data_IF_216861324496
#
_entry.id   IF_216861324496
#
_cell.length_a   1.000
_cell.length_b   1.000
_cell.length_c   1.000
_cell.angle_alpha   90.00
_cell.angle_beta   90.00
_cell.angle_gamma   90.00
#
_symmetry.space_group_name_H-M   'P 1'
#
loop_
_entity.id
_entity.type
_entity.pdbx_description
1 polymer ?
#
# COMPACT_ATOMS: atom_id res chain seq x y z
N UNK A 1 -25.66 22.05 -4.44
CA UNK A 1 -24.70 21.45 -3.35
C UNK A 1 -23.27 21.64 -4.08
N UNK A 2 -22.56 22.28 -4.26
CA UNK A 2 -21.04 21.81 -4.15
C UNK A 2 -20.56 20.79 -3.35
N UNK A 3 -20.16 20.06 -4.70
CA UNK A 3 -19.57 18.37 -4.60
C UNK A 3 -18.37 19.36 -3.59
N UNK A 4 -17.94 18.37 -2.55
CA UNK A 4 -17.01 18.46 -2.29
C UNK A 4 -15.72 17.62 -2.90
N UNK A 5 -14.57 19.01 -2.83
CA UNK A 5 -13.58 17.78 -3.54
C UNK A 5 -12.76 16.48 -3.10
N UNK A 6 -12.74 15.42 -3.99
CA UNK A 6 -12.05 14.42 -3.88
C UNK A 6 -10.63 14.82 -2.74
N UNK A 7 -10.44 14.06 -1.92
CA UNK A 7 -9.48 14.04 -1.19
C UNK A 7 -8.13 12.71 -1.05
N UNK A 8 -6.83 13.07 -0.84
CA UNK A 8 -5.76 11.74 -1.05
C UNK A 8 -5.25 12.14 0.27
N UNK A 9 -5.07 10.94 1.66
CA UNK A 9 -3.68 11.19 2.12
C UNK A 9 -2.59 10.18 1.92
N UNK A 10 -1.56 10.30 1.65
CA UNK A 10 -0.96 9.15 1.41
C UNK A 10 0.34 9.19 3.15
N UNK A 11 0.37 7.32 3.80
CA UNK A 11 0.62 7.17 5.11
C UNK A 11 2.13 6.30 4.34
N UNK A 12 2.98 6.05 5.03
CA UNK A 12 4.61 5.32 5.08
C UNK A 12 4.24 5.03 6.43
N UNK A 13 4.32 3.41 6.00
CA UNK A 13 4.85 2.62 7.44
C UNK A 13 6.06 2.10 6.85
N UNK A 14 6.38 0.90 7.51
CA UNK A 14 7.47 0.04 6.70
C UNK A 14 7.70 -0.22 6.14
N UNK A 15 8.17 1.11 4.87
CA UNK A 15 8.47 0.96 2.99
C UNK A 15 9.83 1.18 3.10
N UNK A 16 10.11 1.10 2.15
CA UNK A 16 11.15 1.41 1.25
C UNK A 16 11.22 2.75 0.02
N UNK A 17 9.86 3.32 0.40
CA UNK A 17 9.24 3.91 -0.88
C UNK A 17 9.35 3.75 -2.26
N UNK A 18 9.06 2.94 -2.52
CA UNK A 18 9.24 2.45 -3.54
C UNK A 18 7.73 2.84 -4.53
N UNK A 19 6.78 2.25 -3.88
CA UNK A 19 5.95 3.32 -4.80
C UNK A 19 5.57 4.56 -4.87
N UNK A 20 6.31 5.03 -4.05
CA UNK A 20 6.05 6.47 -4.18
C UNK A 20 6.84 7.29 -5.18
N UNK A 21 8.47 6.58 -5.13
CA UNK A 21 9.81 6.79 -6.78
C UNK A 21 8.90 6.39 -7.60
N UNK A 22 7.67 5.17 -7.79
CA UNK A 22 7.29 4.30 -9.10
C UNK A 22 6.47 5.66 -9.41
N UNK A 23 5.45 5.84 -8.65
CA UNK A 23 4.33 6.86 -8.87
C UNK A 23 4.90 8.40 -9.06
N UNK A 24 6.11 8.62 -8.80
CA UNK A 24 6.46 10.31 -9.03
C UNK A 24 7.65 10.11 -10.44
N UNK A 25 8.00 9.03 -10.50
CA UNK A 25 9.03 8.70 -11.59
C UNK A 25 8.36 8.67 -12.82
N UNK A 26 7.17 8.42 -12.84
CA UNK A 26 6.38 7.52 -14.10
C UNK A 26 6.72 9.02 -15.19
N UNK A 27 6.86 8.06 -16.36
CA UNK A 27 6.55 8.46 -17.65
C UNK A 27 6.17 7.97 -18.83
N UNK A 28 5.67 8.73 -19.80
CA UNK A 28 4.97 8.32 -20.91
C UNK A 28 3.36 8.67 -21.26
N UNK A 29 2.77 8.27 -21.97
CA UNK A 29 1.63 8.97 -22.37
C UNK A 29 0.16 7.57 -21.41
N UNK A 30 -0.45 8.30 -20.89
CA UNK A 30 -0.84 7.63 -19.81
C UNK A 30 -2.49 8.54 -19.19
N UNK A 31 -3.66 7.54 -19.16
CA UNK A 31 -4.79 8.39 -19.11
C UNK A 31 -4.89 9.08 -17.82
N UNK A 32 -5.17 10.19 -17.94
CA UNK A 32 -5.26 11.06 -16.69
C UNK A 32 -3.64 11.75 -15.95
N UNK A 33 -2.51 11.73 -17.12
CA UNK A 33 -1.47 11.97 -16.55
C UNK A 33 -0.16 11.17 -16.28
N UNK A 34 0.84 10.97 -16.20
CA UNK A 34 2.26 9.94 -16.18
C UNK A 34 2.43 10.20 -14.75
N UNK A 35 2.51 10.61 -13.96
CA UNK A 35 2.77 10.50 -12.56
C UNK A 35 1.82 10.99 -12.03
N UNK A 36 2.06 10.71 -10.33
CA UNK A 36 0.90 11.38 -8.74
C UNK A 36 0.91 13.45 -9.46
N UNK A 37 1.48 13.89 -10.08
CA UNK A 37 1.39 15.13 -10.02
C UNK A 37 0.51 15.57 -11.05
N UNK A 38 0.37 14.88 -12.28
CA UNK A 38 -0.38 15.16 -13.89
C UNK A 38 -1.47 14.45 -13.20
N UNK A 39 -1.71 13.37 -12.42
CA UNK A 39 -3.01 12.86 -12.06
C UNK A 39 -4.40 13.69 -11.09
N UNK A 40 -3.13 14.27 -10.25
CA UNK A 40 -3.60 15.43 -8.96
C UNK A 40 -4.31 16.53 -9.44
N UNK A 41 -3.90 17.03 -10.81
CA UNK A 41 -4.29 18.57 -11.32
C UNK A 41 -5.53 17.73 -12.53
N UNK A 42 -5.45 16.31 -13.61
CA UNK A 42 -6.53 16.11 -14.15
C UNK A 42 -7.71 15.55 -13.29
N UNK A 43 -7.51 15.31 -12.05
CA UNK A 43 -8.83 14.54 -11.90
C UNK A 43 -9.30 15.66 -10.52
N UNK A 44 -8.81 16.38 -10.50
CA UNK A 44 -9.10 17.67 -9.58
C UNK A 44 -9.09 16.96 -7.76
N UNK A 45 -8.18 16.20 -7.35
CA UNK A 45 -7.69 14.97 -6.39
C UNK A 45 -7.31 16.10 -5.26
N UNK A 46 -6.96 16.55 -4.30
CA UNK A 46 -6.98 17.35 -3.53
C UNK A 46 -5.79 16.21 -2.31
N UNK A 47 -4.64 17.02 -2.76
CA UNK A 47 -3.73 16.13 -1.95
C UNK A 47 -3.33 16.80 -0.34
N UNK A 48 -3.66 16.07 0.74
CA UNK A 48 -4.01 16.29 1.71
C UNK A 48 -2.31 16.27 2.58
N UNK A 49 -1.91 15.09 2.21
CA UNK A 49 -0.07 14.96 2.44
C UNK A 49 0.42 13.83 1.74
N UNK A 50 1.70 13.58 1.77
CA UNK A 50 2.13 12.83 1.10
C UNK A 50 4.18 13.21 1.58
N UNK A 51 4.63 11.83 2.22
CA UNK A 51 5.69 11.85 2.62
C UNK A 51 7.05 13.00 1.60
N UNK A 52 6.95 12.49 0.75
CA UNK A 52 8.09 12.85 -0.63
C UNK A 52 7.63 14.66 -1.19
N UNK A 53 6.00 14.85 -1.05
CA UNK A 53 5.39 16.31 -1.56
C UNK A 53 5.23 17.06 -0.98
N UNK A 54 5.27 17.15 0.54
CA UNK A 54 4.50 17.84 1.24
C UNK A 54 5.55 18.23 1.64
N UNK A 55 5.41 20.26 2.46
CA UNK A 55 6.53 20.30 3.26
C UNK A 55 5.76 20.42 4.84
N UNK A 56 4.55 20.56 5.16
CA UNK A 56 4.24 20.45 6.13
C UNK A 56 5.16 19.80 7.91
N UNK A 57 5.18 20.23 8.75
CA UNK A 57 5.89 20.02 9.85
C UNK A 57 4.89 18.60 10.38
N UNK A 58 6.10 18.09 11.07
CA UNK A 58 4.89 16.55 12.12
C UNK A 58 4.07 16.66 12.62
N UNK A 59 4.29 18.10 13.55
CA UNK A 59 2.96 19.20 14.35
C UNK A 59 1.76 19.28 13.20
N UNK A 60 2.05 19.67 11.99
CA UNK A 60 1.02 20.05 11.35
C UNK A 60 0.41 18.85 11.00
N UNK A 61 0.75 17.95 10.37
CA UNK A 61 0.15 16.38 9.86
C UNK A 61 -0.23 15.92 11.25
N UNK A 62 0.25 16.16 12.62
CA UNK A 62 -0.71 15.56 13.36
C UNK A 62 -1.87 16.19 13.62
N UNK A 63 -2.12 17.68 13.35
CA UNK A 63 -3.09 18.53 13.49
C UNK A 63 -4.06 18.70 12.16
N UNK A 64 -3.42 17.68 10.89
CA UNK A 64 -4.20 17.17 9.41
C UNK A 64 -5.17 15.92 10.18
N UNK A 65 -4.28 14.61 10.87
CA UNK A 65 -4.80 13.70 11.33
C UNK A 65 -5.51 13.83 12.29
N UNK A 66 -5.76 14.92 13.18
CA UNK A 66 -6.72 15.05 14.32
C UNK A 66 -8.10 15.25 13.82
N UNK A 67 -8.10 16.49 12.65
CA UNK A 67 -8.95 17.30 12.02
C UNK A 67 -9.88 16.05 11.31
N UNK A 68 -8.94 14.81 10.41
CA UNK A 68 -9.45 13.68 9.93
C UNK A 68 -10.55 12.80 10.88
N UNK A 69 -10.11 12.74 12.31
CA UNK A 69 -10.02 12.21 13.26
C UNK A 69 -11.56 12.12 13.93
N UNK A 70 -11.68 13.47 13.88
CA UNK A 70 -12.86 14.41 14.22
C UNK A 70 -13.96 14.34 13.24
N UNK A 71 -13.58 14.58 11.95
CA UNK A 71 -14.73 14.42 11.51
C UNK A 71 -15.14 15.75 10.65
N UNK A 72 -13.86 16.42 10.36
CA UNK A 72 -13.41 18.17 10.21
C UNK A 72 -13.03 18.32 9.12
N UNK A 73 -12.54 17.07 8.26
CA UNK A 73 -11.62 17.27 7.07
C UNK A 73 -12.11 15.90 6.66
N UNK A 74 -12.57 15.64 5.60
CA UNK A 74 -13.24 14.45 4.94
C UNK A 74 -12.27 13.61 4.29
N UNK A 75 -11.77 12.36 4.49
CA UNK A 75 -10.95 11.98 3.67
C UNK A 75 -11.62 10.60 2.84
N UNK A 76 -11.46 10.73 1.53
CA UNK A 76 -11.94 10.19 -0.23
C UNK A 76 -11.07 8.67 -0.15
N UNK A 77 -9.84 9.23 -0.01
CA UNK A 77 -8.78 8.48 -0.38
C UNK A 77 -7.74 8.41 0.58
N UNK A 78 -7.30 7.31 0.92
CA UNK A 78 -6.28 7.00 2.00
C UNK A 78 -5.29 5.96 1.51
N UNK A 79 -3.98 5.88 0.76
CA UNK A 79 -3.08 5.59 0.67
C UNK A 79 -2.26 5.04 1.73
N UNK A 80 -1.72 3.71 2.00
CA UNK A 80 -1.02 2.98 3.00
C UNK A 80 0.26 2.68 1.81
N UNK A 81 1.36 2.64 1.83
CA UNK A 81 2.56 2.13 1.59
C UNK A 81 3.38 1.68 2.87
N UNK A 82 3.71 0.58 2.02
CA UNK A 82 4.51 -0.36 3.31
C UNK A 82 3.91 -1.33 4.27
N UNK A 83 4.90 -2.22 4.85
CA UNK A 83 4.67 -3.00 6.26
C UNK A 83 3.88 -2.05 7.66
N UNK A 84 2.51 -2.69 8.05
CA UNK A 84 2.14 -2.53 9.10
C UNK A 84 3.26 -3.15 10.32
N UNK A 85 4.04 -2.40 10.62
CA UNK A 85 4.86 -2.43 12.20
C UNK A 85 3.90 -3.08 13.42
N UNK A 86 4.05 -4.46 13.94
CA UNK A 86 3.07 -4.52 15.21
C UNK A 86 4.25 -4.19 16.32
N UNK A 87 5.54 -4.89 16.44
CA UNK A 87 6.66 -5.02 17.87
C UNK A 87 7.18 -3.08 18.01
N UNK A 88 7.61 -3.62 19.12
CA UNK A 88 7.71 -4.99 19.59
C UNK A 88 6.47 -5.25 20.30
N UNK A 89 6.48 -6.84 20.55
CA UNK A 89 5.60 -7.15 21.49
C UNK A 89 4.11 -6.57 21.41
N UNK A 90 3.73 -6.60 20.00
CA UNK A 90 2.42 -6.00 19.98
C UNK A 90 1.96 -4.32 20.17
N UNK A 91 2.85 -3.70 20.74
CA UNK A 91 3.17 -2.66 20.82
C UNK A 91 2.96 -1.34 19.80
N UNK A 92 3.41 -1.55 18.64
CA UNK A 92 3.85 -1.23 17.33
C UNK A 92 4.88 0.14 17.23
N UNK A 93 5.62 0.11 18.71
CA UNK A 93 6.60 1.21 19.14
C UNK A 93 7.71 1.05 17.95
N UNK A 94 8.06 0.10 17.03
CA UNK A 94 9.30 0.24 16.40
C UNK A 94 8.55 1.03 15.07
N UNK A 95 7.34 1.53 15.24
CA UNK A 95 7.04 2.62 14.02
C UNK A 95 6.24 3.43 14.76
N UNK A 96 6.98 5.01 14.40
CA UNK A 96 6.03 6.07 15.43
C UNK A 96 6.02 7.02 15.05
N UNK A 97 4.78 7.87 14.83
CA UNK A 97 4.63 9.06 14.36
C UNK A 97 4.22 9.97 15.60
N UNK A 98 4.71 11.72 15.59
CA UNK A 98 4.68 12.27 16.96
C UNK A 98 4.41 11.54 18.03
N UNK A 99 5.03 10.38 18.37
CA UNK A 99 4.98 9.75 19.64
C UNK A 99 4.37 8.32 20.15
N UNK A 100 3.35 7.95 18.82
CA UNK A 100 1.98 7.54 18.76
C UNK A 100 2.59 6.05 17.49
N UNK A 101 2.25 4.48 18.20
CA UNK A 101 2.47 4.25 17.30
C UNK A 101 1.80 4.27 15.98
N UNK A 102 2.31 4.35 14.44
CA UNK A 102 1.64 4.76 13.22
C UNK A 102 0.17 3.28 13.27
N UNK A 103 0.77 2.35 13.28
CA UNK A 103 -0.51 1.09 13.19
C UNK A 103 -1.45 1.92 13.81
N UNK A 104 -1.82 2.42 14.75
CA UNK A 104 -3.07 2.45 15.75
C UNK A 104 -3.58 4.28 14.81
N UNK A 105 -2.45 5.25 14.08
CA UNK A 105 -3.28 6.16 13.56
C UNK A 105 -3.68 5.44 12.45
N UNK A 106 -3.17 4.20 11.58
CA UNK A 106 -3.30 4.09 10.40
C UNK A 106 -4.80 3.04 10.81
N UNK A 107 -5.38 2.28 11.76
CA UNK A 107 -5.74 1.32 11.83
C UNK A 107 -7.58 2.80 12.25
N UNK A 108 -7.59 4.17 12.70
CA UNK A 108 -8.16 5.36 13.02
C UNK A 108 -8.64 6.09 11.82
N UNK A 109 -7.69 6.18 10.71
CA UNK A 109 -7.84 6.42 9.51
C UNK A 109 -8.51 5.98 8.27
N UNK A 110 -7.93 4.57 8.55
CA UNK A 110 -8.79 3.73 7.86
C UNK A 110 -10.38 4.05 7.93
N UNK A 111 -10.92 3.91 9.15
CA UNK A 111 -12.26 4.01 9.59
C UNK A 111 -12.85 5.15 9.03
N UNK A 112 -12.07 6.11 8.76
CA UNK A 112 -12.46 7.80 8.39
C UNK A 112 -12.28 7.46 6.70
N UNK A 113 -11.64 6.87 5.69
CA UNK A 113 -11.50 6.72 4.95
C UNK A 113 -12.80 6.21 4.14
N UNK A 114 -13.08 7.00 2.42
CA UNK A 114 -14.35 6.17 2.15
C UNK A 114 -13.32 4.79 1.10
N UNK A 115 -12.35 5.23 0.65
CA UNK A 115 -11.57 3.98 0.17
C UNK A 115 -9.98 4.09 0.97
N UNK A 116 -9.48 2.56 0.92
CA UNK A 116 -7.87 2.72 1.33
C UNK A 116 -7.66 1.41 0.47
N UNK A 117 -6.48 2.00 0.06
CA UNK A 117 -5.60 1.38 -0.63
C UNK A 117 -4.31 1.11 -0.46
N UNK A 118 -3.88 -0.49 0.02
CA UNK A 118 -2.74 -0.60 0.25
C UNK A 118 -1.90 -0.73 -1.10
N UNK A 119 -0.99 0.28 -0.82
CA UNK A 119 -0.10 0.46 -2.08
C UNK A 119 1.23 -0.31 -2.42
N UNK A 120 1.62 -1.78 -3.10
CA UNK A 120 2.36 -2.74 -2.77
C UNK A 120 2.10 -3.88 -2.07
N UNK A 121 3.18 -4.63 -2.39
CA UNK A 121 2.97 -5.70 -1.77
C UNK A 121 3.31 -5.91 -0.38
N UNK A 122 3.94 -4.90 0.25
CA UNK A 122 4.41 -4.53 1.56
C UNK A 122 3.03 -4.32 2.21
N UNK A 123 2.35 -3.67 1.67
CA UNK A 123 1.24 -3.21 2.32
C UNK A 123 -0.29 -4.12 2.27
N UNK A 124 -0.27 -4.60 1.18
CA UNK A 124 -1.34 -5.80 0.98
C UNK A 124 -1.25 -6.82 2.28
N UNK A 125 -0.23 -7.45 1.88
CA UNK A 125 0.51 -8.80 2.11
C UNK A 125 1.20 -8.79 3.76
N UNK A 126 1.92 -7.82 3.78
CA UNK A 126 3.45 -7.94 4.75
C UNK A 126 4.66 -7.92 3.96
N UNK A 127 5.08 -8.05 2.88
CA UNK A 127 6.20 -8.18 2.11
C UNK A 127 7.22 -9.00 2.58
N UNK A 128 7.86 -8.19 2.56
CA UNK A 128 9.71 -8.50 2.69
C UNK A 128 9.97 -8.41 4.31
N UNK A 129 9.25 -6.97 4.93
CA UNK A 129 9.36 -7.06 6.54
C UNK A 129 8.19 -8.17 7.64
N UNK A 130 7.89 -8.77 6.91
CA UNK A 130 7.20 -9.97 7.52
C UNK A 130 7.18 -11.47 7.18
N UNK A 131 8.42 -11.45 6.57
CA UNK A 131 9.09 -12.23 5.93
C UNK A 131 9.79 -12.94 7.43
N UNK A 132 9.83 -14.58 7.33
CA UNK A 132 10.39 -15.29 8.73
C UNK A 132 12.04 -14.61 8.92
N UNK A 133 12.06 -14.51 10.10
CA UNK A 133 11.68 -14.57 11.57
C UNK A 133 10.56 -13.22 11.79
N UNK A 134 10.59 -12.47 11.01
CA UNK A 134 9.88 -11.58 11.42
C UNK A 134 9.53 -10.57 12.49
N UNK A 135 10.91 -9.83 12.49
CA UNK A 135 11.44 -9.61 13.97
C UNK A 135 10.90 -8.31 14.28
N UNK A 136 9.77 -7.76 13.61
CA UNK A 136 9.07 -6.19 13.26
C UNK A 136 7.45 -7.10 13.70
N UNK A 137 7.12 -7.80 13.52
CA UNK A 137 6.18 -8.45 14.07
C UNK A 137 5.14 -8.06 12.72
N UNK A 138 5.51 -7.61 11.62
CA UNK A 138 5.00 -6.73 10.68
C UNK A 138 3.84 -7.60 9.67
N UNK A 139 2.41 -7.17 9.35
CA UNK A 139 1.16 -7.75 8.69
C UNK A 139 1.31 -6.75 7.27
N UNK A 140 0.88 -7.01 6.21
CA UNK A 140 -0.18 -6.52 5.56
C UNK A 140 -1.21 -5.65 6.19
N UNK A 141 -2.13 -4.13 5.65
CA UNK A 141 -3.45 -3.57 6.46
C UNK A 141 -4.81 -4.80 6.11
N UNK A 142 -5.07 -5.57 6.10
CA UNK A 142 -6.42 -6.66 5.50
C UNK A 142 -5.51 -8.25 5.66
N UNK A 143 -4.65 -8.55 5.06
CA UNK A 143 -3.40 -9.97 5.42
C UNK A 143 -2.72 -9.79 5.99
N UNK A 144 -2.44 -11.12 6.78
CA UNK A 144 -0.54 -11.64 6.89
C UNK A 144 -0.08 -12.83 6.31
N UNK A 145 0.90 -12.26 5.33
CA UNK A 145 1.15 -13.18 3.86
C UNK A 145 -0.55 -13.36 3.12
N UNK A 146 -0.66 -14.64 3.03
CA UNK A 146 -1.75 -15.17 2.02
C UNK A 146 -2.91 -15.48 3.02
N UNK A 147 -2.91 -15.46 4.16
CA UNK A 147 -4.17 -15.42 5.37
C UNK A 147 -4.47 -13.95 5.45
N UNK A 148 -5.79 -14.20 5.02
CA UNK A 148 -6.89 -12.88 5.85
C UNK A 148 -6.51 -12.69 7.42
N UNK A 149 -6.65 -11.17 7.87
CA UNK A 149 -6.24 -10.63 9.16
C UNK A 149 -4.92 -10.07 9.26
N UNK A 150 -4.52 -8.95 9.54
CA UNK A 150 -3.53 -7.78 9.42
C UNK A 150 -3.74 -7.06 10.66
N UNK A 151 -3.63 -5.62 10.33
CA UNK A 151 -3.77 -4.50 10.83
C UNK A 151 -5.58 -4.62 11.36
N UNK A 152 -6.58 -5.15 9.74
CA UNK A 152 -7.71 -5.04 9.82
C UNK A 152 -8.33 -6.08 9.90
N UNK A 153 -9.54 -6.59 10.44
CA UNK A 153 -10.32 -7.58 10.17
C UNK A 153 -10.69 -8.32 9.10
N UNK A 154 -10.88 -9.40 8.63
CA UNK A 154 -11.24 -10.10 7.41
C UNK A 154 -12.32 -9.53 7.26
N UNK A 155 -13.42 -9.25 8.15
CA UNK A 155 -14.65 -8.38 7.92
C UNK A 155 -14.55 -6.89 7.94
N UNK A 156 -13.38 -5.97 8.02
CA UNK A 156 -13.69 -4.47 7.86
C UNK A 156 -14.16 -4.12 6.40
N UNK A 157 -14.43 -3.07 6.77
CA UNK A 157 -15.04 -2.59 5.40
C UNK A 157 -14.45 -1.29 5.20
N UNK A 158 -14.28 -0.22 4.34
CA UNK A 158 -14.57 1.19 4.24
C UNK A 158 -15.66 1.43 4.00
N UNK A 159 -16.07 3.03 4.47
CA UNK A 159 -16.96 3.63 4.07
C UNK A 159 -17.87 3.81 3.38
N UNK A 160 -17.31 3.38 2.16
CA UNK A 160 -17.49 3.10 0.60
C UNK A 160 -17.95 1.58 0.85
N UNK A 161 -17.89 0.52 1.09
CA UNK A 161 -18.52 -0.71 1.75
C UNK A 161 -17.43 -1.70 1.11
N UNK A 162 -15.96 -1.16 0.54
CA UNK A 162 -14.96 -1.88 0.13
C UNK A 162 -14.09 -2.50 1.20
N UNK A 163 -13.26 -3.89 0.97
CA UNK A 163 -12.17 -4.39 1.77
C UNK A 163 -10.66 -3.48 1.53
N UNK A 164 -9.94 -3.42 2.30
CA UNK A 164 -8.48 -3.14 1.75
C UNK A 164 -8.22 -3.33 0.38
N UNK A 165 -8.57 -2.45 -0.46
CA UNK A 165 -7.79 -2.88 -2.05
C UNK A 165 -6.48 -3.07 -2.16
N UNK A 166 -6.01 -3.87 -2.45
CA UNK A 166 -4.85 -4.60 -2.40
C UNK A 166 -3.63 -4.47 -3.93
N UNK A 167 -3.16 -3.52 -3.89
CA UNK A 167 -2.45 -2.95 -5.29
C UNK A 167 -1.29 -3.76 -4.95
N UNK A 168 -1.00 -4.80 -5.67
CA UNK A 168 0.35 -5.44 -5.15
C UNK A 168 1.75 -5.35 -5.84
N UNK A 169 2.74 -5.09 -5.91
CA UNK A 169 4.07 -5.13 -6.01
C UNK A 169 4.25 -4.22 -5.56
N UNK A 170 6.08 -4.43 -5.79
CA UNK A 170 6.99 -4.23 -5.73
C UNK A 170 8.28 -3.33 -6.25
N UNK A 171 8.37 -2.56 -7.00
CA UNK A 171 6.65 -1.56 -6.94
C UNK A 171 5.80 -2.18 -7.30
N UNK A 172 4.25 -1.41 -7.44
CA UNK A 172 3.57 -1.40 -7.98
C UNK A 172 3.46 -0.43 -9.11
N UNK A 173 3.09 -1.14 -10.17
CA UNK A 173 3.27 -0.58 -11.39
C UNK A 173 2.40 1.00 -11.60
N UNK A 174 2.67 2.19 -11.48
CA UNK A 174 2.61 3.69 -11.43
C UNK A 174 0.86 3.70 -11.98
N UNK A 175 0.96 3.20 -13.36
CA UNK A 175 0.09 3.29 -14.18
C UNK A 175 -1.54 2.38 -13.58
N UNK A 176 -1.33 1.20 -12.98
CA UNK A 176 -2.38 0.62 -12.19
C UNK A 176 -2.81 1.47 -11.30
N UNK A 177 -1.57 1.47 -10.49
CA UNK A 177 -1.90 2.97 -8.86
C UNK A 177 -3.27 3.83 -9.86
N UNK A 178 -2.70 4.74 -10.62
CA UNK A 178 -3.55 5.92 -11.44
C UNK A 178 -4.84 5.46 -11.55
N UNK A 179 -4.59 4.05 -12.40
CA UNK A 179 -5.99 3.58 -13.24
C UNK A 179 -7.09 3.10 -12.36
N UNK A 180 -6.39 2.73 -10.70
CA UNK A 180 -7.25 2.26 -9.60
C UNK A 180 -7.59 3.36 -9.17
N UNK A 181 -7.27 4.56 -8.54
CA UNK A 181 -7.77 5.88 -8.10
C UNK A 181 -8.34 6.39 -9.04
N UNK A 182 -8.16 6.28 -10.55
CA UNK A 182 -9.51 7.40 -11.54
C UNK A 182 -10.70 6.49 -11.24
N UNK A 183 -10.83 5.15 -11.56
CA UNK A 183 -11.66 4.13 -11.39
C UNK A 183 -13.03 4.75 -10.09
N UNK A 184 -12.09 4.80 -8.96
CA UNK A 184 -12.67 5.31 -7.68
C UNK A 184 -13.11 6.71 -8.03
N UNK A 185 -12.81 7.58 -8.27
CA UNK A 185 -13.13 9.15 -8.62
C UNK A 185 -14.67 9.16 -9.35
N UNK A 186 -14.09 8.29 -10.72
CA UNK A 186 -15.52 8.18 -11.45
C UNK A 186 -16.38 7.13 -10.85
N UNK A 187 -16.05 6.92 -9.88
CA UNK A 187 -17.46 5.76 -9.32
C UNK A 187 -17.83 4.38 -9.86
N UNK A 188 -16.68 3.78 -11.12
CA UNK A 188 -16.26 2.60 -11.37
C UNK A 188 -16.19 1.97 -10.65
N UNK A 189 -17.65 0.98 -10.76
CA UNK A 189 -17.24 -0.50 -9.95
C UNK A 189 -15.80 -1.12 -9.76
N UNK A 190 -15.36 -1.54 -8.63
CA UNK A 190 -14.32 -2.27 -8.85
C UNK A 190 -14.44 -4.01 -8.47
N UNK A 191 -14.25 -5.05 -9.25
CA UNK A 191 -14.28 -6.40 -9.19
C UNK A 191 -12.95 -6.82 -8.15
N UNK A 192 -13.30 -7.71 -6.97
CA UNK A 192 -12.18 -7.63 -6.58
C UNK A 192 -11.66 -9.44 -6.86
N UNK A 193 -10.56 -9.80 -6.74
CA UNK A 193 -10.25 -11.21 -6.32
C UNK A 193 -10.32 -11.53 -4.88
N UNK A 194 -10.21 -12.67 -4.72
CA UNK A 194 -10.36 -13.39 -3.09
C UNK A 194 -8.96 -12.84 -2.40
N UNK A 195 -8.05 -11.68 -3.01
CA UNK A 195 -6.92 -11.22 -1.83
C UNK A 195 -7.29 -9.72 -1.98
N UNK A 196 -8.43 -9.15 -2.50
CA UNK A 196 -9.12 -7.96 -2.36
C UNK A 196 -8.41 -7.00 -3.36
N UNK A 197 -7.41 -7.68 -4.53
CA UNK A 197 -6.81 -7.21 -5.82
C UNK A 197 -8.27 -6.91 -6.51
N UNK A 198 -7.92 -5.26 -6.78
CA UNK A 198 -8.39 -5.19 -8.06
C UNK A 198 -8.69 -5.84 -9.67
N UNK A 199 -8.91 -5.62 -10.65
CA UNK A 199 -8.96 -6.10 -11.91
C UNK A 199 -8.23 -5.01 -12.30
N UNK A 200 -7.81 -3.96 -12.29
CA UNK A 200 -6.93 -3.29 -12.62
C UNK A 200 -5.40 -3.48 -12.29
N UNK A 201 -5.18 -4.10 -11.42
CA UNK A 201 -3.80 -5.34 -11.21
C UNK A 201 -3.88 -6.15 -12.48
N UNK A 202 -2.94 -5.58 -13.58
CA UNK A 202 -2.47 -6.38 -14.40
C UNK A 202 -1.34 -7.94 -13.98
N UNK A 203 -1.35 -8.17 -14.73
CA UNK A 203 -0.73 -9.39 -14.85
C UNK A 203 1.32 -8.72 -14.33
N UNK A 204 1.64 -9.45 -13.44
CA UNK A 204 2.83 -8.49 -13.00
C UNK A 204 3.98 -8.31 -14.40
N UNK A 205 4.77 -7.17 -14.32
CA UNK A 205 5.63 -7.14 -15.54
C UNK A 205 6.88 -8.32 -15.19
N UNK A 206 6.89 -8.73 -13.91
CA UNK A 206 8.23 -10.07 -13.73
C UNK A 206 7.59 -11.35 -14.37
N UNK A 207 5.97 -11.31 -14.88
CA UNK A 207 6.21 -12.71 -15.70
C UNK A 207 6.62 -12.83 -16.56
N UNK A 208 6.66 -11.51 -17.48
CA UNK A 208 7.38 -11.75 -18.89
C UNK A 208 9.11 -11.83 -18.84
N UNK A 209 9.53 -11.58 -17.37
CA UNK A 209 10.70 -11.59 -16.72
C UNK A 209 11.11 -13.08 -16.47
N UNK A 210 10.02 -13.80 -16.17
CA UNK A 210 10.29 -14.89 -15.87
C UNK A 210 10.52 -15.98 -16.79
N UNK A 211 9.75 -15.34 -17.48
CA UNK A 211 9.70 -16.46 -19.24
C UNK A 211 10.41 -16.34 -19.79
N UNK A 212 11.55 -15.06 -19.53
CA UNK A 212 13.26 -14.76 -20.36
C UNK A 212 14.04 -15.27 -19.84
N UNK A 213 14.24 -14.93 -18.15
CA UNK A 213 15.01 -15.65 -17.06
C UNK A 213 15.36 -16.84 -17.02
N UNK A 214 14.01 -17.83 -17.13
CA UNK A 214 13.77 -18.97 -17.08
C UNK A 214 14.02 -19.40 -15.31
N UNK A 215 14.10 -18.85 -14.43
CA UNK A 215 13.45 -19.15 -12.94
C UNK A 215 13.27 -17.69 -12.27
N UNK A 216 12.26 -17.73 -11.63
CA UNK A 216 10.96 -17.50 -10.74
C UNK A 216 12.34 -16.55 -9.57
N UNK A 217 13.37 -17.26 -9.19
CA UNK A 217 14.52 -17.33 -7.70
C UNK A 217 15.16 -15.82 -8.42
N UNK A 218 15.49 -15.62 -9.61
CA UNK A 218 16.14 -14.75 -9.64
C UNK A 218 15.62 -13.21 -9.57
N UNK A 219 14.45 -13.10 -9.23
CA UNK A 219 13.09 -12.00 -9.48
C UNK A 219 12.74 -11.91 -8.42
N UNK A 220 13.52 -12.76 -7.35
CA UNK A 220 12.92 -12.51 -6.15
C UNK A 220 11.69 -11.84 -5.40
N UNK A 221 11.47 -11.35 -4.29
CA UNK A 221 10.13 -11.43 -3.98
C UNK A 221 9.57 -10.30 -4.36
N UNK A 222 9.63 -9.86 -5.68
CA UNK A 222 8.99 -8.71 -6.39
C UNK A 222 7.67 -10.11 -7.15
N UNK A 223 7.91 -10.94 -7.24
CA UNK A 223 6.94 -12.63 -7.58
C UNK A 223 5.94 -13.03 -6.60
N UNK A 224 6.70 -12.56 -5.64
CA UNK A 224 5.37 -12.75 -3.51
C UNK A 224 4.26 -12.45 -3.47
N UNK A 225 3.67 -11.66 -4.14
CA UNK A 225 2.18 -11.30 -4.18
C UNK A 225 2.12 -10.21 -5.27
N UNK A 226 2.68 -10.06 -6.06
CA UNK A 226 2.13 -9.68 -7.18
C UNK A 226 1.28 -9.99 -8.35
N UNK A 227 1.26 -11.41 -8.63
CA UNK A 227 1.45 -12.36 -9.68
C UNK A 227 0.27 -13.12 -9.34
N UNK A 228 -1.07 -12.86 -9.19
CA UNK A 228 -2.44 -13.47 -9.12
C UNK A 228 -1.98 -15.06 -8.71
N UNK A 229 -2.43 -15.28 -8.08
CA UNK A 229 -2.64 -16.72 -7.85
C UNK A 229 -1.42 -17.16 -7.09
N UNK A 230 -2.14 -17.61 -6.03
CA UNK A 230 -1.41 -19.18 -5.46
C UNK A 230 -0.27 -18.80 -4.47
N UNK A 231 0.31 -17.61 -3.32
CA UNK A 231 1.23 -17.68 -2.21
C UNK A 231 1.31 -19.39 -2.48
N UNK A 232 2.45 -20.02 -2.55
CA UNK A 232 2.85 -21.57 -2.36
C UNK A 232 3.12 -21.33 -0.95
N UNK A 233 2.02 -21.69 -0.16
CA UNK A 233 2.06 -22.06 1.21
C UNK A 233 3.14 -22.48 1.87
N UNK A 234 4.20 -23.24 0.56
CA UNK A 234 5.11 -24.66 1.11
C UNK A 234 6.61 -23.84 0.69
N UNK A 235 6.77 -22.88 0.25
CA UNK A 235 7.88 -22.34 -0.20
C UNK A 235 8.43 -20.76 0.10
N UNK A 236 8.98 -20.55 1.07
CA UNK A 236 9.35 -19.21 1.70
C UNK A 236 10.77 -18.69 0.59
N UNK A 237 10.67 -18.31 -0.52
CA UNK A 237 11.68 -17.89 -1.32
C UNK A 237 12.30 -16.70 -0.49
N UNK A 238 11.51 -15.97 0.20
CA UNK A 238 12.30 -14.77 0.91
C UNK A 238 13.48 -15.84 1.87
N UNK A 239 13.05 -17.10 2.19
CA UNK A 239 14.10 -17.78 3.04
C UNK A 239 15.70 -17.89 2.49
N UNK A 240 15.45 -17.95 1.25
CA UNK A 240 16.79 -18.12 0.16
C UNK A 240 17.19 -16.52 -0.32
N UNK A 241 16.60 -15.55 -0.39
CA UNK A 241 17.51 -14.16 -0.66
C UNK A 241 17.43 -13.47 0.82
N UNK A 242 17.19 -13.60 2.09
CA UNK A 242 17.59 -12.81 3.74
C UNK A 242 18.82 -13.89 3.75
N UNK A 243 18.65 -15.67 3.73
CA UNK A 243 19.52 -16.35 3.95
C UNK A 243 21.46 -16.17 3.33
N UNK A 244 21.18 -15.52 2.02
CA UNK A 244 22.18 -15.46 1.01
C UNK A 244 22.62 -14.47 0.92
N UNK A 245 21.91 -13.06 1.39
CA UNK A 245 22.68 -11.74 1.61
C UNK A 245 23.17 -11.53 3.43
N UNK A 246 22.30 -12.30 4.47
CA UNK A 246 23.42 -12.07 5.27
C UNK A 246 24.32 -13.23 5.62
N UNK A 247 24.57 -14.24 5.44
CA UNK A 247 25.33 -15.06 5.03
C UNK A 247 27.09 -13.85 4.07
N UNK A 248 27.04 -13.07 3.23
CA UNK A 248 27.71 -12.56 3.06
C UNK A 248 28.16 -11.31 3.82
N UNK A 249 27.91 -11.16 4.73
CA UNK A 249 28.10 -10.10 5.89
C UNK A 249 29.15 -10.21 7.05
N UNK A 250 29.36 -11.91 7.05
CA UNK A 250 30.50 -12.06 8.20
C UNK A 250 32.14 -11.89 7.37
#
# INVERSE_FOLDING_TARGET
MECAMPTLLWMECGACSGESMAILGAEGPGIGGNNLADFLESSQLQLLWHPSLSLESPKEVEGLIERILAGKQELTLLCVEGSIIHGPDGTGMFDTFCGKPKRDIIAALCDKADYVLAMGTCAAFGGIPAAPPNPTESSGLQFRNDRPGGLLSPEWRSRAGYPALNLAGCPVDAATMIKTMGRILNEVPLELDAYNRPSTVGPCLTNDLKKKCGTAERVGYACYGCIGAKFPASKPLFRHVITRNLAGVC
#
